data_IF_903546928990
#
_entry.id   IF_903546928990
#
_cell.length_a   1.000
_cell.length_b   1.000
_cell.length_c   1.000
_cell.angle_alpha   90.00
_cell.angle_beta   90.00
_cell.angle_gamma   90.00
#
_symmetry.space_group_name_H-M   'P 1'
#
loop_
_entity.id
_entity.type
_entity.pdbx_description
1 polymer ?
#
# COMPACT_ATOMS: atom_id res chain seq x y z
N UNK A 1 17.79 -16.39 -4.52
CA UNK A 1 18.54 -16.82 -5.87
C UNK A 1 17.75 -17.93 -6.57
N UNK A 2 17.53 -18.87 -6.00
CA UNK A 2 16.79 -19.72 -6.50
C UNK A 2 14.98 -19.79 -6.70
N UNK A 3 14.65 -19.43 -5.95
CA UNK A 3 13.14 -18.88 -6.60
C UNK A 3 13.02 -17.53 -7.62
N UNK A 4 13.52 -16.75 -8.02
CA UNK A 4 14.12 -16.31 -9.46
C UNK A 4 14.25 -16.98 -10.47
N UNK A 5 14.94 -18.07 -10.43
CA UNK A 5 15.68 -19.01 -11.57
C UNK A 5 14.64 -19.69 -11.70
N UNK A 6 13.90 -20.67 -11.06
CA UNK A 6 12.49 -21.44 -11.06
C UNK A 6 11.17 -20.24 -11.51
N UNK A 7 11.12 -19.42 -11.13
CA UNK A 7 10.22 -18.12 -11.75
C UNK A 7 10.50 -17.69 -13.23
N UNK A 8 11.68 -17.50 -13.31
CA UNK A 8 11.96 -17.45 -14.74
C UNK A 8 12.02 -18.48 -15.62
N UNK A 9 12.42 -19.43 -15.39
CA UNK A 9 12.23 -20.99 -16.17
C UNK A 9 10.80 -21.39 -16.40
N UNK A 10 9.91 -21.30 -15.23
CA UNK A 10 8.98 -21.48 -15.20
C UNK A 10 7.58 -20.43 -16.08
N UNK A 11 7.99 -19.25 -16.15
CA UNK A 11 7.45 -18.42 -17.06
C UNK A 11 7.99 -18.83 -18.27
N UNK A 12 9.37 -18.83 -19.03
CA UNK A 12 9.57 -19.01 -20.24
C UNK A 12 9.26 -20.79 -20.96
N UNK A 13 8.09 -21.33 -20.36
CA UNK A 13 7.31 -22.44 -20.81
C UNK A 13 5.70 -22.15 -20.28
N UNK A 14 5.02 -21.76 -21.78
CA UNK A 14 3.96 -21.83 -21.55
C UNK A 14 2.89 -22.30 -21.00
N UNK A 15 3.54 -23.91 -20.80
CA UNK A 15 2.60 -24.84 -19.67
C UNK A 15 2.48 -24.62 -17.90
N UNK A 16 3.76 -24.82 -17.66
CA UNK A 16 4.33 -24.76 -16.29
C UNK A 16 4.16 -23.05 -15.93
N UNK A 17 4.29 -22.10 -17.10
CA UNK A 17 4.19 -20.76 -16.98
C UNK A 17 2.85 -20.62 -15.92
N UNK A 18 1.93 -20.76 -17.14
CA UNK A 18 0.12 -20.79 -16.74
C UNK A 18 -0.19 -21.74 -15.15
N UNK A 19 0.54 -23.00 -14.70
CA UNK A 19 0.14 -23.48 -13.97
C UNK A 19 0.75 -22.80 -12.74
N UNK A 20 2.54 -22.32 -13.19
CA UNK A 20 3.18 -21.22 -11.85
C UNK A 20 2.02 -20.72 -11.26
N UNK A 21 1.81 -19.44 -12.22
CA UNK A 21 1.17 -18.41 -12.02
C UNK A 21 -0.54 -18.61 -11.47
N UNK A 22 -0.96 -19.91 -11.51
CA UNK A 22 -2.01 -20.01 -10.81
C UNK A 22 -1.58 -20.77 -9.59
N UNK A 23 -0.86 -21.05 -9.35
CA UNK A 23 -0.61 -21.56 -7.98
C UNK A 23 0.68 -20.89 -7.04
N UNK A 24 0.67 -19.51 -7.79
CA UNK A 24 2.00 -18.45 -7.01
C UNK A 24 1.60 -17.91 -5.72
N UNK A 25 0.45 -17.82 -5.50
CA UNK A 25 0.01 -17.08 -4.10
C UNK A 25 0.43 -18.62 -3.16
N UNK A 26 -0.07 -19.69 -3.58
CA UNK A 26 0.22 -20.96 -2.63
C UNK A 26 1.70 -21.50 -2.67
N UNK A 27 2.37 -21.17 -3.56
CA UNK A 27 3.66 -21.37 -3.94
C UNK A 27 5.01 -20.26 -2.59
N UNK A 28 4.37 -19.03 -2.97
CA UNK A 28 5.04 -18.14 -2.18
C UNK A 28 4.65 -18.07 -0.83
N UNK A 29 3.40 -18.71 -0.48
CA UNK A 29 3.01 -18.54 1.07
C UNK A 29 3.95 -20.11 2.20
N UNK A 30 3.61 -21.60 1.11
CA UNK A 30 4.24 -21.95 1.89
C UNK A 30 5.79 -21.92 1.86
N UNK A 31 6.50 -21.45 0.84
CA UNK A 31 7.99 -21.18 0.73
C UNK A 31 7.90 -19.91 2.51
N UNK A 32 7.18 -19.36 2.60
CA UNK A 32 7.31 -18.39 4.00
C UNK A 32 7.02 -19.27 4.89
N UNK A 33 5.56 -20.23 5.01
CA UNK A 33 5.85 -20.71 6.16
C UNK A 33 6.86 -21.87 6.60
N UNK A 34 7.00 -22.76 5.69
CA UNK A 34 8.37 -23.61 6.08
C UNK A 34 9.30 -23.00 7.00
N UNK A 35 10.20 -21.39 6.12
CA UNK A 35 10.86 -20.54 7.07
C UNK A 35 10.13 -20.16 8.27
N UNK A 36 9.30 -19.56 8.11
CA UNK A 36 8.32 -19.67 9.57
C UNK A 36 8.76 -20.46 10.65
N UNK A 37 8.47 -21.78 10.49
CA UNK A 37 8.17 -23.22 11.23
C UNK A 37 10.02 -23.59 11.71
N UNK A 38 10.73 -23.50 10.53
CA UNK A 38 12.32 -23.78 10.80
C UNK A 38 12.89 -22.68 11.92
N UNK A 39 11.84 -21.64 12.70
CA UNK A 39 12.31 -20.25 13.39
C UNK A 39 13.17 -19.22 12.75
N UNK A 40 12.93 -19.39 11.17
CA UNK A 40 13.76 -18.04 10.56
C UNK A 40 13.12 -17.45 9.76
N UNK A 41 11.98 -16.77 10.47
CA UNK A 41 10.85 -15.68 9.51
C UNK A 41 12.23 -14.91 8.28
N UNK A 42 11.95 -15.12 7.42
CA UNK A 42 12.08 -13.81 6.42
C UNK A 42 12.29 -12.78 6.95
N UNK A 43 14.04 -11.65 7.02
CA UNK A 43 13.28 -10.25 7.63
C UNK A 43 12.26 -9.40 6.39
N UNK A 44 11.82 -8.58 7.40
CA UNK A 44 10.63 -7.58 6.72
C UNK A 44 11.44 -6.79 5.17
N UNK A 45 10.77 -6.68 4.61
CA UNK A 45 11.74 -6.09 2.88
C UNK A 45 10.85 -4.36 3.02
N UNK A 46 10.20 -4.46 3.39
CA UNK A 46 9.93 -2.89 4.22
C UNK A 46 8.75 -2.67 5.42
N UNK A 47 9.22 -1.44 6.03
CA UNK A 47 8.51 -1.62 7.28
C UNK A 47 7.60 0.29 6.96
N UNK A 48 6.15 0.59 7.11
CA UNK A 48 5.56 1.39 7.19
C UNK A 48 5.67 2.44 8.61
N UNK A 49 5.64 3.34 8.67
CA UNK A 49 5.89 3.94 10.47
C UNK A 49 4.77 5.52 9.45
N UNK A 50 3.61 5.15 10.32
CA UNK A 50 2.79 6.33 10.97
C UNK A 50 2.84 7.39 11.71
N UNK A 51 4.05 8.54 11.25
CA UNK A 51 4.50 8.80 12.11
C UNK A 51 3.56 10.13 13.05
N UNK A 52 2.77 10.54 12.69
CA UNK A 52 1.40 10.96 13.44
C UNK A 52 0.19 10.58 13.17
N UNK A 53 -1.08 11.11 13.95
CA UNK A 53 -2.47 10.89 13.31
C UNK A 53 -2.71 12.20 13.05
N UNK A 54 -2.10 13.39 13.21
CA UNK A 54 -2.15 14.17 12.77
C UNK A 54 -1.93 15.33 11.40
N UNK A 55 -3.03 15.46 10.94
CA UNK A 55 -3.18 16.39 9.28
C UNK A 55 -4.10 17.33 9.22
N UNK A 56 -3.77 18.04 8.22
CA UNK A 56 -4.26 19.46 7.86
C UNK A 56 -5.33 18.99 6.94
N UNK A 57 -5.69 17.57 6.32
CA UNK A 57 -6.49 17.30 5.56
C UNK A 57 -7.67 16.68 6.53
N UNK A 58 -9.29 16.72 5.41
CA UNK A 58 -10.42 15.80 6.13
C UNK A 58 -10.75 14.48 5.68
N UNK A 59 -9.90 14.12 4.02
CA UNK A 59 -10.82 13.16 3.46
C UNK A 59 -11.15 12.05 3.88
N UNK A 60 -12.51 11.73 2.91
CA UNK A 60 -13.71 10.88 3.60
C UNK A 60 -12.96 9.51 3.50
N UNK A 61 -12.21 9.21 3.03
CA UNK A 61 -11.75 7.50 2.79
C UNK A 61 -10.71 7.25 4.08
N UNK A 62 -10.51 8.50 4.92
CA UNK A 62 -9.03 8.35 5.11
C UNK A 62 -9.01 7.23 6.51
N UNK A 63 -7.61 6.33 5.87
CA UNK A 63 -7.32 4.53 6.74
C UNK A 63 -7.33 4.97 8.50
N UNK A 64 -6.56 6.18 8.70
CA UNK A 64 -6.18 6.36 9.95
C UNK A 64 -7.36 7.51 10.63
N UNK A 65 -8.03 7.64 10.21
CA UNK A 65 -9.04 8.55 10.25
C UNK A 65 -8.28 9.55 11.20
N UNK A 66 -7.42 10.24 10.51
CA UNK A 66 -7.21 11.25 11.00
C UNK A 66 -7.38 13.07 10.76
N UNK A 67 -6.94 13.54 12.04
CA UNK A 67 -7.47 14.97 11.75
C UNK A 67 -6.52 16.33 12.40
N UNK A 68 -6.98 17.29 12.26
CA UNK A 68 -5.60 18.46 12.83
C UNK A 68 -5.08 18.34 14.22
N UNK A 69 -6.11 18.15 15.42
CA UNK A 69 -5.95 18.10 16.55
C UNK A 69 -5.03 16.90 17.52
N UNK A 70 -4.98 15.77 16.46
CA UNK A 70 -4.48 14.60 16.95
C UNK A 70 -3.31 14.23 17.68
N UNK A 71 -2.75 13.73 17.95
CA UNK A 71 -1.68 13.59 19.24
C UNK A 71 -0.15 13.50 18.17
N UNK A 72 0.96 13.83 18.79
CA UNK A 72 2.06 13.90 18.48
C UNK A 72 2.57 12.11 18.65
N UNK A 73 2.51 11.17 17.61
CA UNK A 73 2.31 9.61 18.46
C UNK A 73 3.64 9.50 19.03
N UNK A 74 4.29 8.68 18.33
CA UNK A 74 5.71 8.06 19.32
C UNK A 74 6.59 9.40 19.40
N UNK A 75 7.62 9.35 19.87
CA UNK A 75 8.87 10.31 20.46
C UNK A 75 10.02 9.87 19.32
N UNK A 76 10.66 11.04 19.19
CA UNK A 76 11.71 11.18 18.20
C UNK A 76 12.28 10.17 18.80
N UNK A 77 13.22 9.88 20.21
CA UNK A 77 14.21 8.52 20.56
C UNK A 77 13.22 7.02 20.25
N UNK A 78 12.34 7.19 20.80
CA UNK A 78 11.44 5.75 20.01
C UNK A 78 11.63 5.61 18.96
N UNK A 79 11.46 6.36 17.85
CA UNK A 79 11.51 6.34 16.57
C UNK A 79 12.61 5.84 15.82
N UNK A 80 13.92 7.16 16.77
CA UNK A 80 15.54 6.73 16.28
C UNK A 80 15.71 5.60 16.57
N UNK A 81 15.45 4.67 17.81
CA UNK A 81 15.47 3.39 18.34
C UNK A 81 14.87 2.28 17.57
N UNK A 82 13.57 2.47 16.45
CA UNK A 82 12.93 1.55 15.73
C UNK A 82 13.55 1.67 14.85
N UNK A 83 14.11 2.40 14.01
CA UNK A 83 15.01 2.63 12.99
C UNK A 83 16.33 1.64 12.92
N UNK A 84 16.90 1.98 13.86
CA UNK A 84 18.10 1.51 14.22
C UNK A 84 17.99 -0.45 14.44
N UNK A 85 16.55 -0.81 14.90
CA UNK A 85 16.18 -1.92 14.68
C UNK A 85 15.72 -2.70 14.00
N UNK A 86 14.84 -2.04 12.77
CA UNK A 86 14.60 -2.45 11.22
C UNK A 86 15.76 -2.40 11.03
N UNK A 87 17.24 -1.68 10.36
CA UNK A 87 17.94 -2.07 10.37
C UNK A 87 18.92 -3.36 10.64
N UNK A 88 18.76 -3.59 12.14
CA UNK A 88 19.49 -5.19 12.10
C UNK A 88 18.73 -6.00 12.07
N UNK A 89 16.91 -6.09 11.69
CA UNK A 89 16.25 -6.71 11.40
C UNK A 89 16.27 -7.15 10.06
N UNK A 90 17.65 -6.38 9.18
CA UNK A 90 17.56 -6.50 7.67
C UNK A 90 16.59 -5.86 6.62
N UNK A 91 15.83 -4.80 7.57
CA UNK A 91 14.96 -4.05 6.44
C UNK A 91 15.36 -3.15 5.97
N UNK A 92 15.13 -3.01 4.42
CA UNK A 92 15.53 -2.27 3.05
C UNK A 92 14.95 -0.69 3.02
N UNK A 93 13.64 -1.06 3.30
CA UNK A 93 12.49 0.46 3.16
C UNK A 93 11.81 0.91 4.16
N UNK A 94 11.82 1.89 4.49
CA UNK A 94 11.23 2.75 5.37
C UNK A 94 9.86 3.81 4.77
N UNK A 95 8.97 3.51 4.70
CA UNK A 95 7.54 4.28 4.22
C UNK A 95 6.98 5.06 5.91
N UNK A 96 7.80 6.54 5.24
CA UNK A 96 7.17 7.15 6.67
C UNK A 96 5.82 7.65 5.75
N UNK A 97 4.74 7.88 6.86
CA UNK A 97 3.70 8.08 6.46
C UNK A 97 2.97 8.36 7.35
N UNK A 98 1.92 8.50 7.84
CA UNK A 98 0.45 8.54 8.97
C UNK A 98 0.24 10.37 9.22
N UNK A 99 -1.32 10.11 9.11
CA UNK A 99 -1.25 11.79 9.13
C UNK A 99 -1.00 12.55 7.76
N UNK A 100 -0.37 13.54 7.91
CA UNK A 100 0.27 14.74 6.63
C UNK A 100 1.75 14.30 7.56
N UNK A 101 2.81 13.19 7.22
CA UNK A 101 4.03 13.74 7.95
C UNK A 101 4.66 14.83 7.92
N UNK A 102 4.55 16.00 6.88
CA UNK A 102 4.60 17.18 7.13
C UNK A 102 4.86 18.07 7.81
N UNK A 103 3.61 18.10 8.78
CA UNK A 103 2.99 18.86 9.84
C UNK A 103 4.06 18.58 10.78
N UNK A 104 4.66 17.29 11.52
CA UNK A 104 5.61 16.59 12.36
C UNK A 104 6.93 17.80 12.22
N UNK A 105 7.06 18.39 13.26
CA UNK A 105 8.08 19.04 13.56
C UNK A 105 9.84 18.65 13.64
N UNK A 106 9.79 17.43 13.90
CA UNK A 106 10.88 16.55 14.01
C UNK A 106 11.21 15.48 12.49
N UNK A 107 10.46 15.85 11.65
CA UNK A 107 10.21 14.88 10.79
C UNK A 107 11.56 14.40 9.71
N UNK A 108 12.57 16.02 9.55
CA UNK A 108 14.06 15.74 8.99
C UNK A 108 14.71 15.57 9.58
N UNK A 109 14.76 15.00 10.80
CA UNK A 109 15.59 14.64 11.58
C UNK A 109 15.45 13.20 11.85
N UNK A 110 13.77 12.25 11.86
CA UNK A 110 13.96 11.46 11.72
C UNK A 110 14.22 10.57 10.25
N UNK A 111 14.21 11.43 8.88
CA UNK A 111 14.94 10.85 7.38
C UNK A 111 16.05 10.98 7.70
N UNK A 112 16.79 11.56 8.05
CA UNK A 112 18.37 11.63 8.71
C UNK A 112 18.46 10.42 8.97
N UNK A 113 18.14 10.08 10.06
CA UNK A 113 18.32 8.62 10.74
C UNK A 113 18.33 7.44 10.05
N UNK A 114 17.20 7.46 9.09
CA UNK A 114 16.65 6.56 8.00
C UNK A 114 17.99 6.62 7.20
N UNK A 115 18.33 7.39 6.75
CA UNK A 115 19.52 7.53 5.57
C UNK A 115 20.94 7.10 6.36
N UNK A 116 21.36 7.76 7.30
CA UNK A 116 22.21 7.22 8.29
C UNK A 116 22.29 5.50 8.47
N UNK A 117 21.19 4.96 8.33
CA UNK A 117 20.96 3.28 8.48
C UNK A 117 21.12 2.61 7.06
N UNK A 118 21.10 3.57 6.52
CA UNK A 118 21.34 2.69 4.64
C UNK A 118 19.99 2.39 4.40
N UNK A 119 19.08 2.64 5.03
CA UNK A 119 17.50 2.47 4.76
C UNK A 119 16.85 3.09 3.25
N UNK A 120 16.60 2.71 2.26
CA UNK A 120 15.72 3.55 1.20
C UNK A 120 14.23 3.92 1.97
N UNK A 121 14.44 5.51 1.99
CA UNK A 121 13.24 6.52 2.39
C UNK A 121 12.37 6.89 1.16
N UNK A 122 10.90 6.35 1.67
CA UNK A 122 9.67 6.78 1.00
C UNK A 122 8.72 7.33 1.89
N UNK A 123 8.29 8.39 0.86
CA UNK A 123 7.73 9.59 1.66
C UNK A 123 5.82 9.74 1.15
N UNK A 124 4.90 9.53 1.65
CA UNK A 124 3.65 9.62 1.71
C UNK A 124 3.46 11.37 2.17
N UNK A 125 3.07 11.81 0.93
CA UNK A 125 2.17 13.15 1.52
C UNK A 125 1.39 13.40 0.48
N UNK A 126 0.46 14.48 1.22
CA UNK A 126 -0.72 14.99 0.60
C UNK A 126 -0.39 16.33 -0.39
N UNK A 127 1.07 16.84 -0.34
CA UNK A 127 1.55 17.27 -1.27
C UNK A 127 1.08 19.34 -0.63
N UNK A 128 0.09 19.66 0.19
CA UNK A 128 -0.31 20.52 0.90
C UNK A 128 1.02 21.92 1.03
N UNK A 129 2.04 20.71 1.58
CA UNK A 129 3.06 21.54 2.24
C UNK A 129 4.49 21.42 2.02
N UNK A 130 4.89 20.72 0.38
CA UNK A 130 5.88 20.38 0.26
C UNK A 130 6.45 21.82 -0.36
N UNK A 131 5.77 22.92 -1.20
CA UNK A 131 6.43 23.99 -1.21
C UNK A 131 6.92 24.83 -0.28
N UNK A 132 6.46 25.05 0.93
CA UNK A 132 6.75 25.42 2.23
C UNK A 132 7.96 25.22 2.86
N UNK A 133 7.67 23.47 2.44
CA UNK A 133 9.15 22.66 3.27
C UNK A 133 10.28 22.42 2.10
N UNK A 134 10.32 22.99 1.12
CA UNK A 134 10.90 23.09 -0.28
C UNK A 134 12.44 22.55 0.37
N UNK A 135 13.33 23.69 0.68
CA UNK A 135 14.53 23.53 1.61
C UNK A 135 15.07 22.56 2.20
N UNK A 136 13.69 21.73 3.32
CA UNK A 136 14.31 20.85 4.24
C UNK A 136 14.23 19.45 3.49
N UNK A 137 13.36 19.46 2.26
CA UNK A 137 12.46 17.98 1.14
C UNK A 137 13.75 18.02 0.65
N UNK A 138 14.71 19.08 0.07
CA UNK A 138 15.86 19.59 -1.41
C UNK A 138 16.82 18.81 -0.47
N UNK A 139 16.76 18.02 0.88
CA UNK A 139 17.99 18.13 1.62
C UNK A 139 17.98 16.69 2.14
N UNK A 140 17.07 15.84 2.01
CA UNK A 140 16.05 14.64 2.87
C UNK A 140 16.57 13.40 2.01
N UNK A 141 16.82 13.74 0.94
CA UNK A 141 17.53 12.28 0.10
C UNK A 141 16.33 11.45 0.11
N UNK A 142 15.08 11.65 -0.57
CA UNK A 142 14.13 10.59 -0.44
C UNK A 142 14.20 9.61 -1.70
N UNK A 143 14.31 8.37 -1.66
CA UNK A 143 14.25 7.36 -3.16
C UNK A 143 12.78 7.65 -3.79
N UNK A 144 11.70 7.86 -2.95
CA UNK A 144 10.43 7.89 -3.82
C UNK A 144 9.47 8.79 -2.95
N UNK A 145 8.30 9.60 -3.60
CA UNK A 145 7.45 9.91 -2.87
C UNK A 145 5.92 9.36 -3.72
N UNK A 146 4.83 9.14 -2.43
CA UNK A 146 3.63 9.04 -2.66
C UNK A 146 2.84 10.36 -2.64
N UNK A 147 2.44 10.78 -3.75
CA UNK A 147 0.88 11.68 -3.52
C UNK A 147 0.30 10.85 -3.69
N UNK A 148 -1.08 11.63 -4.01
CA UNK A 148 -2.50 11.36 -3.87
C UNK A 148 -3.49 12.03 -4.47
N UNK A 149 -4.74 11.85 -5.50
CA UNK A 149 -5.43 12.50 -6.06
C UNK A 149 -6.71 11.32 -6.43
N UNK A 150 -7.69 12.00 -6.45
CA UNK A 150 -8.84 11.17 -5.87
C UNK A 150 -10.07 11.50 -6.93
N UNK A 151 -10.06 12.52 -8.00
CA UNK A 151 -10.43 12.91 -8.80
C UNK A 151 -10.30 13.84 -9.80
N UNK A 152 -10.62 14.84 -10.55
CA UNK A 152 -10.44 16.03 -11.19
C UNK A 152 -11.10 17.04 -9.93
N UNK A 153 -9.91 18.40 -10.27
CA UNK A 153 -10.03 19.39 -9.33
C UNK A 153 -11.26 18.97 -8.27
N UNK A 154 -12.42 19.78 -8.93
CA UNK A 154 -13.64 20.14 -7.73
C UNK A 154 -13.80 18.30 -7.19
N UNK A 155 -13.71 17.59 -7.74
CA UNK A 155 -14.33 16.10 -7.14
C UNK A 155 -12.94 15.85 -5.95
N UNK A 156 -11.55 16.00 -6.32
CA UNK A 156 -10.52 15.66 -5.36
C UNK A 156 -10.73 16.85 -4.03
N UNK A 157 -10.94 17.65 -4.76
CA UNK A 157 -10.75 19.07 -3.15
C UNK A 157 -12.13 18.55 -2.45
N UNK A 158 -13.12 17.84 -2.80
CA UNK A 158 -14.03 17.95 -2.12
C UNK A 158 -13.78 16.59 -1.63
N UNK A 159 -13.57 15.41 -2.08
CA UNK A 159 -13.53 14.41 -1.17
C UNK A 159 -12.26 14.46 -0.20
N UNK A 160 -11.54 15.53 -0.66
CA UNK A 160 -10.69 15.50 0.42
C UNK A 160 -10.88 16.25 1.29
N UNK A 161 -11.53 17.42 1.33
CA UNK A 161 -11.83 18.51 2.31
C UNK A 161 -10.90 19.72 2.59
N UNK A 162 -9.89 19.54 1.15
CA UNK A 162 -9.43 20.66 1.01
C UNK A 162 -9.21 21.16 -0.38
N UNK A 163 -9.48 22.51 -0.58
CA UNK A 163 -9.16 23.91 -1.56
C UNK A 163 -7.95 23.52 -1.93
N UNK A 164 -8.48 23.55 -3.46
CA UNK A 164 -6.58 23.60 -3.88
C UNK A 164 -5.85 22.48 -3.78
N UNK A 165 -5.99 21.41 -3.01
CA UNK A 165 -5.57 20.28 -3.17
C UNK A 165 -4.85 19.21 -4.39
N UNK A 166 -5.69 19.49 -5.38
CA UNK A 166 -5.45 18.59 -6.82
C UNK A 166 -3.91 19.65 -7.48
N UNK A 167 -4.03 21.08 -7.53
CA UNK A 167 -2.83 21.73 -8.10
C UNK A 167 -1.88 21.65 -6.68
N UNK A 168 -2.10 21.76 -5.61
CA UNK A 168 -1.13 21.82 -4.71
C UNK A 168 -0.21 19.85 -4.88
N UNK A 169 -1.06 19.11 -5.34
CA UNK A 169 -0.51 17.77 -5.29
C UNK A 169 0.34 17.39 -6.79
N UNK A 170 -0.10 18.27 -8.23
CA UNK A 170 0.58 18.33 -9.07
C UNK A 170 2.08 19.76 -9.31
N UNK A 171 1.38 20.31 -8.22
CA UNK A 171 2.84 21.24 -8.39
C UNK A 171 3.95 20.74 -7.23
N UNK A 172 3.61 19.99 -6.38
CA UNK A 172 4.57 18.90 -5.38
C UNK A 172 5.72 18.12 -6.22
N UNK A 173 4.81 17.14 -6.84
CA UNK A 173 5.18 16.05 -8.10
C UNK A 173 6.42 17.47 -8.85
N UNK A 174 6.20 18.09 -9.54
CA UNK A 174 7.02 18.81 -10.32
C UNK A 174 8.12 19.48 -9.08
N UNK A 175 8.03 19.65 -7.98
CA UNK A 175 9.39 20.06 -6.99
C UNK A 175 10.02 19.06 -6.54
N UNK A 176 8.71 17.57 -6.56
CA UNK A 176 10.34 16.73 -6.18
C UNK A 176 11.20 16.18 -7.68
N UNK A 177 10.34 16.51 -8.87
CA UNK A 177 11.65 16.21 -9.47
C UNK A 177 12.44 17.06 -9.72
N UNK A 178 12.39 18.59 -9.81
CA UNK A 178 13.35 19.26 -9.42
C UNK A 178 14.35 19.54 -8.14
N UNK A 179 13.83 18.55 -7.41
CA UNK A 179 14.66 17.92 -6.62
C UNK A 179 15.53 16.72 -6.40
N UNK A 180 14.97 15.76 -7.67
CA UNK A 180 15.98 15.22 -7.98
C UNK A 180 15.51 13.79 -7.90
N UNK A 181 13.93 13.60 -7.45
CA UNK A 181 13.68 12.60 -6.49
C UNK A 181 12.80 11.69 -7.58
N UNK A 182 13.76 10.58 -7.92
CA UNK A 182 13.52 9.78 -9.57
C UNK A 182 11.97 9.02 -9.53
N UNK A 183 11.49 8.52 -8.82
CA UNK A 183 10.24 7.48 -7.87
C UNK A 183 9.15 8.14 -7.43
N UNK A 184 7.98 8.66 -8.77
CA UNK A 184 6.98 9.79 -7.65
C UNK A 184 6.08 9.42 -8.43
N UNK A 185 5.03 8.81 -7.25
CA UNK A 185 3.91 7.91 -7.50
C UNK A 185 2.44 9.14 -7.68
N UNK A 186 1.49 8.43 -8.32
CA UNK A 186 0.34 9.19 -7.46
C UNK A 186 -0.87 8.08 -7.13
N UNK A 187 -1.59 7.78 -6.20
CA UNK A 187 -2.71 7.12 -5.74
C UNK A 187 -3.86 7.47 -5.70
N UNK A 188 -4.43 6.79 -6.47
CA UNK A 188 -6.49 7.43 -6.68
C UNK A 188 -6.82 6.10 -6.43
N UNK A 189 -7.51 6.54 -4.93
CA UNK A 189 -8.70 5.48 -4.44
C UNK A 189 -9.81 5.91 -5.21
N UNK A 190 -9.79 4.62 -6.03
CA UNK A 190 -11.38 4.96 -7.25
C UNK A 190 -12.71 4.30 -5.91
N UNK A 191 -13.67 5.56 -6.30
CA UNK A 191 -14.69 5.76 -5.74
C UNK A 191 -16.08 5.83 -6.82
N UNK A 192 -17.32 5.41 -6.77
CA UNK A 192 -18.61 5.96 -7.60
C UNK A 192 -18.12 7.17 -8.43
N UNK A 193 -18.34 7.60 -7.54
CA UNK A 193 -18.05 9.62 -8.11
C UNK A 193 -16.65 10.10 -8.82
N UNK A 194 -15.81 9.36 -8.76
CA UNK A 194 -14.68 9.90 -9.61
C UNK A 194 -14.22 8.44 -10.91
N UNK A 195 -15.22 7.58 -11.23
CA UNK A 195 -15.26 6.81 -12.11
C UNK A 195 -15.27 7.50 -13.74
N UNK A 196 -15.88 8.04 -13.86
CA UNK A 196 -16.19 8.47 -15.27
C UNK A 196 -15.18 9.79 -15.28
N UNK A 197 -14.39 9.99 -14.53
CA UNK A 197 -13.09 10.93 -14.36
C UNK A 197 -12.00 10.48 -14.92
N UNK A 198 -11.94 8.70 -14.82
CA UNK A 198 -10.66 8.01 -14.86
C UNK A 198 -9.60 8.66 -16.16
N UNK A 199 -10.66 8.29 -17.18
CA UNK A 199 -9.52 8.81 -18.43
C UNK A 199 -8.64 10.05 -18.76
N UNK A 200 -10.06 10.85 -17.75
CA UNK A 200 -9.31 12.77 -18.70
C UNK A 200 -8.00 13.10 -17.17
N UNK A 201 -8.33 12.34 -16.01
CA UNK A 201 -7.47 12.14 -14.90
C UNK A 201 -6.16 11.50 -15.31
N UNK A 202 -6.16 10.48 -15.98
CA UNK A 202 -5.28 10.01 -16.27
C UNK A 202 -4.16 10.70 -17.18
N UNK A 203 -4.98 11.36 -18.26
CA UNK A 203 -3.82 12.43 -18.74
C UNK A 203 -3.27 13.43 -18.28
N UNK A 204 -4.40 14.18 -17.00
CA UNK A 204 -3.41 15.30 -16.14
C UNK A 204 -2.10 14.04 -15.67
N UNK A 205 -2.55 12.98 -14.83
CA UNK A 205 -1.14 12.45 -14.49
C UNK A 205 0.13 12.25 -15.27
N UNK A 206 -0.59 11.45 -16.45
CA UNK A 206 0.69 11.62 -17.45
C UNK A 206 1.49 12.97 -17.91
N UNK A 207 1.31 13.76 -18.30
CA UNK A 207 1.65 15.39 -18.73
C UNK A 207 2.02 16.21 -17.75
N UNK A 208 1.73 15.17 -16.23
CA UNK A 208 2.34 15.84 -14.89
C UNK A 208 4.06 15.48 -14.97
N UNK A 209 4.33 15.55 -13.59
CA UNK A 209 5.96 15.13 -12.82
C UNK A 209 5.60 13.77 -12.48
N UNK A 210 4.63 13.05 -12.58
CA UNK A 210 3.98 11.75 -11.76
C UNK A 210 5.33 10.62 -12.85
N UNK A 211 5.55 9.76 -12.29
CA UNK A 211 6.39 8.29 -12.86
C UNK A 211 5.69 7.24 -12.79
N UNK A 212 4.91 7.06 -12.11
CA UNK A 212 3.79 5.76 -11.68
C UNK A 212 2.60 6.16 -10.99
N UNK A 213 1.46 5.94 -11.90
CA UNK A 213 0.45 5.97 -11.10
C UNK A 213 -0.61 4.63 -10.32
N UNK A 214 -0.59 4.60 -9.47
CA UNK A 214 -1.63 3.50 -8.43
C UNK A 214 -2.94 3.73 -8.38
N UNK A 215 -3.59 2.61 -8.60
CA UNK A 215 -4.84 2.68 -8.76
C UNK A 215 -5.38 1.60 -7.41
N UNK A 216 -5.99 2.48 -6.49
CA UNK A 216 -6.26 1.54 -5.61
C UNK A 216 -7.99 1.63 -5.25
N UNK A 217 -8.67 0.19 -4.51
CA UNK A 217 -9.86 0.24 -4.38
C UNK A 217 -10.09 0.71 -2.98
N UNK A 218 -11.39 0.98 -2.62
CA UNK A 218 -11.49 0.85 -0.85
C UNK A 218 -11.96 -0.05 0.09
N UNK A 219 -10.69 -0.12 0.60
CA UNK A 219 -10.92 -0.54 1.79
C UNK A 219 -11.93 -0.42 3.06
N UNK A 220 -12.93 -1.42 4.20
CA UNK A 220 -13.73 -1.14 4.69
C UNK A 220 -12.87 -0.88 6.11
N UNK A 221 -12.13 0.25 6.44
CA UNK A 221 -11.30 1.04 7.31
C UNK A 221 -11.37 2.32 7.47
N UNK A 222 -11.06 2.67 8.88
CA UNK A 222 -11.17 4.06 9.02
C UNK A 222 -12.59 4.69 9.25
N UNK A 223 -12.34 5.66 8.42
CA UNK A 223 -13.86 6.36 8.12
C UNK A 223 -14.25 6.14 6.67
N UNK A 224 -13.93 5.05 5.74
CA UNK A 224 -14.77 3.71 4.87
C UNK A 224 -15.85 3.22 5.44
N UNK A 225 -15.30 2.79 6.60
CA UNK A 225 -15.39 1.43 7.16
C UNK A 225 -17.27 1.49 7.65
N UNK A 226 -17.79 0.09 7.15
CA UNK A 226 -18.78 0.09 7.33
C UNK A 226 -20.15 0.86 5.69
N UNK A 227 -18.80 2.08 5.39
CA UNK A 227 -19.83 2.84 4.22
C UNK A 227 -19.95 2.18 2.42
N UNK A 228 -21.12 1.53 1.97
CA UNK A 228 -21.33 1.27 0.91
C UNK A 228 -21.12 2.15 0.11
N UNK A 229 -21.20 3.59 -0.06
CA UNK A 229 -20.80 5.00 -0.96
C UNK A 229 -19.05 4.86 -1.73
N UNK A 230 -18.34 3.91 -0.85
CA UNK A 230 -16.99 3.90 -1.38
C UNK A 230 -16.58 2.22 -2.39
N UNK A 231 -17.64 1.22 -2.15
CA UNK A 231 -17.93 0.32 -2.85
C UNK A 231 -18.39 0.34 -4.22
N UNK A 232 -17.29 -0.26 -4.58
CA UNK A 232 -17.73 -0.42 -6.35
C UNK A 232 -18.77 -1.62 -6.78
N UNK A 233 -19.30 -1.70 -7.57
CA UNK A 233 -19.78 -3.06 -8.27
C UNK A 233 -19.04 -3.84 -8.73
N UNK A 234 -19.08 -4.70 -9.38
CA UNK A 234 -18.45 -5.76 -10.47
C UNK A 234 -18.29 -5.53 -11.53
N UNK A 235 -19.37 -4.73 -12.04
CA UNK A 235 -18.90 -4.21 -13.67
C UNK A 235 -18.13 -2.84 -13.77
N UNK A 236 -18.35 -1.79 -12.38
CA UNK A 236 -17.47 -0.75 -12.25
C UNK A 236 -16.10 -1.37 -11.76
N UNK A 237 -15.67 -2.26 -10.74
CA UNK A 237 -14.07 -2.83 -10.49
C UNK A 237 -13.84 -3.68 -12.53
N UNK A 238 -14.77 -4.23 -13.11
CA UNK A 238 -13.93 -4.88 -14.49
C UNK A 238 -13.96 -3.46 -15.24
N UNK A 239 -14.41 -2.51 -15.17
CA UNK A 239 -13.94 -0.90 -15.52
C UNK A 239 -12.68 -0.98 -15.43
N UNK A 240 -12.89 -0.61 -14.48
CA UNK A 240 -11.09 0.18 -13.61
C UNK A 240 -10.63 -1.09 -13.78
N UNK A 241 -10.16 -2.34 -14.20
CA UNK A 241 -9.40 -3.17 -14.59
C UNK A 241 -8.71 -3.07 -16.07
N UNK A 242 -10.38 -2.80 -16.65
CA UNK A 242 -10.39 -2.65 -18.17
C UNK A 242 -9.59 -1.32 -18.39
N UNK A 243 -9.05 -0.48 -17.59
CA UNK A 243 -8.65 0.72 -17.88
C UNK A 243 -7.30 0.68 -17.83
N UNK A 244 -7.17 -0.11 -16.43
CA UNK A 244 -5.67 -0.16 -16.22
C UNK A 244 -5.35 -0.79 -17.35
N UNK A 245 -5.09 -1.85 -17.80
CA UNK A 245 -5.09 -3.11 -18.68
C UNK A 245 -4.45 -1.81 -20.02
N UNK A 246 -5.53 -0.94 -20.37
CA UNK A 246 -5.27 -0.37 -21.87
C UNK A 246 -4.42 0.53 -21.33
N UNK A 247 -4.23 1.64 -20.63
CA UNK A 247 -3.62 2.81 -19.92
C UNK A 247 -2.45 2.01 -19.62
N UNK A 248 -1.76 0.93 -19.33
CA UNK A 248 -0.48 0.45 -18.65
C UNK A 248 0.62 0.69 -20.32
N UNK A 249 -0.16 0.18 -20.86
CA UNK A 249 0.73 0.62 -22.57
C UNK A 249 1.42 1.70 -22.85
N UNK A 250 1.16 2.84 -22.54
CA UNK A 250 1.61 4.08 -22.16
C UNK A 250 1.94 4.75 -21.23
N UNK A 251 1.37 4.36 -19.78
CA UNK A 251 1.94 4.83 -18.88
C UNK A 251 2.36 3.61 -18.24
N UNK A 252 3.06 3.75 -17.03
CA UNK A 252 3.13 3.05 -15.63
C UNK A 252 2.11 3.06 -14.50
N UNK A 253 0.69 2.25 -15.22
CA UNK A 253 -0.39 2.46 -14.54
C UNK A 253 -0.74 1.31 -13.69
N UNK A 254 -0.92 1.12 -12.70
CA UNK A 254 -0.54 -0.36 -11.42
C UNK A 254 -1.89 -0.53 -10.70
N UNK A 255 -2.79 -1.76 -10.91
CA UNK A 255 -3.62 -2.04 -9.76
C UNK A 255 -2.90 -2.27 -8.21
N UNK A 256 -3.04 -1.70 -7.20
CA UNK A 256 -2.60 -1.75 -6.02
C UNK A 256 -2.61 -3.15 -5.42
N UNK A 257 -2.00 -3.11 -4.41
CA UNK A 257 -1.32 -4.54 -4.10
C UNK A 257 -2.06 -5.09 -3.09
N UNK A 258 -3.47 -4.30 -2.74
CA UNK A 258 -4.48 -4.22 -1.58
C UNK A 258 -5.64 -4.98 -1.76
N UNK A 259 -5.99 -4.95 -3.17
CA UNK A 259 -6.58 -5.66 -4.03
C UNK A 259 -6.42 -7.01 -4.58
N UNK A 260 -7.00 -7.77 -4.07
CA UNK A 260 -6.97 -9.08 -4.15
C UNK A 260 -6.28 -10.32 -4.97
N UNK A 261 -6.83 -11.52 -5.60
CA UNK A 261 -7.21 -11.68 -6.93
C UNK A 261 -8.09 -11.45 -8.29
N UNK A 262 -7.50 -11.41 -8.93
CA UNK A 262 -8.29 -10.17 -10.46
C UNK A 262 -7.99 -11.15 -11.29
N UNK A 263 -8.20 -12.47 -11.24
CA UNK A 263 -8.55 -13.44 -12.54
C UNK A 263 -7.62 -13.53 -13.50
N UNK A 264 -7.30 -13.92 -14.52
CA UNK A 264 -6.59 -13.56 -15.84
C UNK A 264 -6.14 -12.30 -16.35
N UNK A 265 -6.61 -11.40 -15.74
CA UNK A 265 -6.07 -9.64 -15.93
C UNK A 265 -5.15 -9.90 -14.80
N UNK A 266 -4.39 -10.80 -13.92
CA UNK A 266 -3.42 -10.64 -12.75
C UNK A 266 -2.59 -9.62 -13.31
N UNK A 267 -1.69 -10.16 -14.25
CA UNK A 267 -0.29 -9.92 -14.97
C UNK A 267 -0.42 -8.71 -15.65
N UNK A 268 -2.17 -8.47 -16.65
CA UNK A 268 -2.48 -7.35 -17.28
C UNK A 268 -2.39 -5.97 -16.95
N UNK A 269 -2.62 -6.02 -15.20
CA UNK A 269 -3.11 -5.18 -14.62
C UNK A 269 -1.98 -5.13 -13.27
N UNK A 270 -0.91 -5.85 -13.29
CA UNK A 270 0.28 -5.84 -12.32
C UNK A 270 1.40 -6.68 -12.86
N UNK A 271 2.82 -6.08 -12.35
CA UNK A 271 3.87 -6.80 -13.28
C UNK A 271 4.25 -8.09 -12.56
N UNK A 272 3.50 -8.28 -11.72
CA UNK A 272 3.72 -9.80 -10.70
C UNK A 272 2.26 -9.99 -10.19
N UNK A 273 1.81 -11.53 -10.48
CA UNK A 273 1.13 -12.29 -9.86
C UNK A 273 0.72 -11.29 -8.03
N UNK A 274 -0.58 -11.08 -7.61
CA UNK A 274 -0.86 -11.36 -6.55
C UNK A 274 -0.25 -11.78 -5.35
N UNK A 275 0.06 -11.56 -4.30
CA UNK A 275 0.94 -12.04 -3.40
C UNK A 275 0.71 -10.52 -1.84
N UNK A 276 -0.17 -11.10 -1.23
CA UNK A 276 -0.10 -10.27 -0.02
C UNK A 276 0.86 -10.27 0.79
N UNK A 277 1.87 -9.29 1.64
CA UNK A 277 2.78 -8.75 2.30
C UNK A 277 2.24 -8.76 3.62
N UNK A 278 1.53 -8.41 3.65
CA UNK A 278 1.12 -8.15 5.32
C UNK A 278 1.23 -8.98 6.58
N UNK A 279 2.18 -8.94 7.29
CA UNK A 279 2.36 -9.48 7.80
C UNK A 279 3.66 -10.80 7.81
N UNK A 280 3.63 -10.84 6.53
CA UNK A 280 4.81 -11.68 5.83
C UNK A 280 6.28 -11.08 5.16
N UNK A 281 6.22 -10.21 4.81
CA UNK A 281 7.01 -9.33 3.99
C UNK A 281 7.56 -7.81 4.57
N UNK A 282 6.08 -7.09 4.68
CA UNK A 282 5.85 -6.13 5.55
C UNK A 282 4.78 -5.66 7.09
N UNK A 283 5.10 -4.72 7.75
CA UNK A 283 4.03 -4.24 7.93
C UNK A 283 4.03 -3.18 8.22
N UNK A 284 3.15 -2.59 9.43
CA UNK A 284 3.29 -1.17 9.88
C UNK A 284 2.88 -0.90 11.32
N UNK A 285 3.74 0.51 11.72
CA UNK A 285 3.71 0.65 13.19
C UNK A 285 3.04 1.85 13.50
N UNK A 286 1.78 1.78 13.88
CA UNK A 286 1.16 3.06 14.20
C UNK A 286 1.82 4.36 15.26
N UNK A 287 0.74 5.15 15.42
CA UNK A 287 1.10 6.18 16.05
C UNK A 287 1.55 6.06 17.53
N UNK A 288 0.17 4.90 17.84
CA UNK A 288 0.19 4.35 19.22
C UNK A 288 1.15 3.54 19.71
N UNK A 289 2.63 3.57 18.94
CA UNK A 289 3.61 2.07 19.03
C UNK A 289 3.11 0.90 18.79
N UNK A 290 1.67 0.71 18.32
CA UNK A 290 1.06 -0.67 17.71
C UNK A 290 1.54 -0.98 16.67
N UNK A 291 1.98 -2.03 16.52
CA UNK A 291 2.31 -3.23 15.60
C UNK A 291 1.51 -3.57 14.61
N UNK A 292 0.74 -4.01 13.29
CA UNK A 292 0.03 -4.25 12.42
C UNK A 292 0.92 -4.61 11.38
N UNK A 293 -0.22 -5.72 10.73
CA UNK A 293 0.44 -6.70 9.35
C UNK A 293 -0.33 -6.38 8.10
N UNK A 294 -1.07 -5.50 8.61
CA UNK A 294 -1.83 -4.65 6.97
C UNK A 294 -0.95 -2.93 7.28
N UNK A 295 -0.79 -2.88 6.05
CA UNK A 295 -0.28 -1.49 5.85
C UNK A 295 -1.48 -0.47 6.02
N UNK A 296 -2.72 -0.97 5.60
CA UNK A 296 -3.93 -0.10 4.97
C UNK A 296 -5.19 -0.18 6.53
N UNK A 297 -4.98 -1.27 7.12
CA UNK A 297 -5.97 -1.36 8.09
C UNK A 297 -5.24 -0.95 9.52
N UNK A 298 -5.17 0.39 9.85
CA UNK A 298 -4.77 0.90 10.98
C UNK A 298 -5.36 0.84 11.91
N UNK A 299 -5.86 0.04 12.81
CA UNK A 299 -6.89 -0.73 13.74
C UNK A 299 -5.84 -0.98 14.61
N UNK A 300 -6.23 -0.88 15.96
CA UNK A 300 -5.22 -1.38 17.12
C UNK A 300 -5.76 -2.89 17.41
N UNK A 301 -7.30 -3.15 16.97
CA UNK A 301 -7.53 -4.28 17.45
C UNK A 301 -6.80 -5.52 16.61
N UNK A 302 -6.42 -5.33 15.62
CA UNK A 302 -5.14 -6.16 14.93
C UNK A 302 -3.44 -5.62 15.53
N UNK A 303 -3.62 -5.12 16.42
CA UNK A 303 -1.93 -5.31 16.83
C UNK A 303 -1.85 -6.59 17.06
N UNK A 304 -0.45 -6.99 16.82
CA UNK A 304 0.56 -7.74 17.44
C UNK A 304 1.27 -7.49 18.11
N UNK A 305 1.35 -6.39 19.08
CA UNK A 305 2.73 -6.37 19.89
C UNK A 305 2.89 -4.34 19.78
N UNK A 306 3.41 -3.66 20.97
CA UNK A 306 3.33 -2.34 21.11
C UNK A 306 5.18 -2.34 21.51
N UNK A 307 5.67 -1.39 20.50
CA UNK A 307 6.72 -1.32 20.67
C UNK A 307 7.49 -0.17 21.43
N UNK A 308 6.54 -0.09 22.51
CA UNK A 308 7.19 0.48 24.00
C UNK A 308 7.05 -0.47 24.75
N UNK A 309 6.78 -1.71 24.50
CA UNK A 309 6.66 -2.60 25.60
C UNK A 309 7.69 -3.86 25.40
N UNK A 310 7.99 -4.01 23.67
CA UNK A 310 8.65 -4.85 23.04
C UNK A 310 9.56 -4.64 21.80
N UNK A 311 10.68 -5.29 21.62
CA UNK A 311 11.66 -5.13 20.61
C UNK A 311 10.96 -5.69 19.09
N UNK A 312 10.90 -4.60 18.21
CA UNK A 312 10.67 -4.90 16.90
C UNK A 312 11.06 -6.67 16.35
N UNK A 313 12.06 -6.80 16.90
CA UNK A 313 12.30 -8.26 17.16
C UNK A 313 11.32 -8.95 17.27
N UNK A 314 11.24 -9.03 18.34
CA UNK A 314 10.43 -10.26 19.15
C UNK A 314 9.07 -9.70 18.90
N UNK A 315 8.41 -8.97 18.36
CA UNK A 315 6.87 -8.77 17.74
C UNK A 315 7.36 -9.66 16.38
N UNK A 316 8.43 -9.53 15.49
CA UNK A 316 8.20 -9.89 14.38
C UNK A 316 8.03 -11.37 14.69
N UNK A 317 9.29 -11.70 15.45
CA UNK A 317 9.36 -13.30 15.64
C UNK A 317 8.14 -14.12 16.59
N UNK A 318 7.16 -13.40 16.83
CA UNK A 318 6.41 -14.18 17.81
C UNK A 318 5.24 -13.81 17.17
N UNK A 319 4.83 -12.53 16.90
CA UNK A 319 3.48 -12.35 15.98
C UNK A 319 3.06 -12.77 14.84
N UNK A 320 2.27 -12.11 14.18
CA UNK A 320 1.98 -11.95 12.80
C UNK A 320 1.18 -13.56 12.66
N UNK A 321 0.91 -14.17 13.60
CA UNK A 321 0.40 -15.60 13.58
C UNK A 321 -0.84 -15.56 12.37
N UNK A 322 -2.03 -14.77 12.74
CA UNK A 322 -2.95 -14.73 11.92
C UNK A 322 -2.66 -14.21 10.31
N UNK A 323 -1.65 -13.94 9.98
CA UNK A 323 -1.24 -13.44 8.52
C UNK A 323 -0.39 -14.70 7.93
N UNK A 324 0.72 -15.20 9.08
CA UNK A 324 1.37 -16.42 8.56
C UNK A 324 0.68 -17.68 8.58
N UNK A 325 -0.61 -17.82 9.22
CA UNK A 325 -1.33 -18.95 9.73
C UNK A 325 -2.64 -18.78 9.44
N UNK A 326 -3.25 -17.69 8.19
CA UNK A 326 -4.75 -17.70 8.37
C UNK A 326 -5.62 -18.73 7.94
N UNK A 327 -6.74 -18.46 9.14
CA UNK A 327 -7.84 -19.16 8.82
C UNK A 327 -8.81 -18.56 7.42
N UNK A 328 -8.94 -19.29 6.65
CA UNK A 328 -9.88 -18.63 5.49
C UNK A 328 -11.01 -19.13 5.79
N UNK A 329 -12.47 -18.15 4.89
CA UNK A 329 -13.66 -18.36 5.43
C UNK A 329 -14.04 -19.74 4.77
N UNK A 330 -14.70 -19.78 5.05
CA UNK A 330 -15.34 -21.34 5.06
C UNK A 330 -15.67 -21.56 3.45
N UNK A 331 -16.47 -20.47 2.24
CA UNK A 331 -16.64 -20.48 1.08
C UNK A 331 -15.09 -21.00 0.10
N UNK A 332 -13.64 -20.42 0.94
CA UNK A 332 -12.76 -20.40 0.25
C UNK A 332 -12.18 -21.77 0.33
N UNK A 333 -12.41 -22.78 0.76
CA UNK A 333 -12.20 -24.00 0.70
C UNK A 333 -12.57 -25.17 -0.48
N UNK A 334 -13.44 -24.79 -0.98
CA UNK A 334 -13.86 -25.39 -1.86
C UNK A 334 -13.91 -24.14 -3.20
N UNK A 335 -13.62 -23.39 -2.95
CA UNK A 335 -13.62 -22.49 -4.19
C UNK A 335 -12.25 -22.46 -5.13
N UNK A 336 -12.51 -22.80 -6.89
CA UNK A 336 -11.17 -23.54 -7.67
C UNK A 336 -10.35 -22.08 -8.03
N UNK A 337 -10.33 -20.99 -7.08
CA UNK A 337 -9.29 -20.19 -7.36
C UNK A 337 -8.53 -19.97 -6.25
N UNK A 338 -8.58 -20.46 -5.08
CA UNK A 338 -7.69 -20.20 -3.47
C UNK A 338 -6.63 -20.34 -4.43
N UNK A 339 -5.90 -21.23 -5.08
CA UNK A 339 -4.45 -21.02 -5.06
C UNK A 339 -3.61 -19.89 -5.83
N UNK A 340 -4.57 -19.13 -6.46
CA UNK A 340 -4.09 -18.06 -6.97
C UNK A 340 -4.65 -16.76 -6.13
N UNK A 341 -4.87 -16.59 -5.03
CA UNK A 341 -6.24 -15.81 -4.48
C UNK A 341 -5.94 -15.56 -3.18
N UNK A 342 -5.54 -16.91 -2.29
CA UNK A 342 -4.83 -17.52 -0.83
C UNK A 342 -6.32 -16.83 -0.17
N UNK A 343 -7.42 -16.51 -0.14
CA UNK A 343 -8.40 -15.94 0.43
C UNK A 343 -8.28 -14.14 0.73
N UNK A 344 -7.12 -13.77 -0.30
CA UNK A 344 -7.66 -12.19 -0.54
C UNK A 344 -6.19 -11.35 0.22
N UNK A 345 -6.15 -9.92 0.84
CA UNK A 345 -5.59 -9.86 1.83
C UNK A 345 -6.15 -9.74 2.86
N UNK A 346 -5.93 -9.45 3.82
CA UNK A 346 -6.18 -9.72 5.50
C UNK A 346 -7.03 -8.59 5.62
N UNK A 347 -6.77 -7.07 5.05
CA UNK A 347 -8.06 -6.28 4.67
C UNK A 347 -9.25 -6.54 4.20
N UNK A 348 -9.14 -6.89 3.00
CA UNK A 348 -10.23 -7.71 2.11
C UNK A 348 -11.27 -8.89 2.80
N UNK A 349 -10.51 -9.89 3.85
CA UNK A 349 -11.23 -10.84 4.39
C UNK A 349 -12.18 -10.21 5.64
N UNK A 350 -11.51 -9.10 6.29
CA UNK A 350 -12.23 -8.47 7.79
C UNK A 350 -13.13 -8.05 7.31
N UNK A 351 -13.30 -7.37 6.37
CA UNK A 351 -14.87 -6.97 5.81
C UNK A 351 -15.71 -7.05 4.74
N UNK A 352 -15.25 -8.33 4.44
CA UNK A 352 -16.24 -9.25 3.54
C UNK A 352 -17.04 -8.85 2.15
N UNK A 353 -16.24 -7.80 1.96
CA UNK A 353 -16.96 -7.03 0.66
C UNK A 353 -16.57 -7.21 -0.79
N UNK A 354 -14.81 -7.46 -0.64
CA UNK A 354 -14.20 -7.77 -2.21
C UNK A 354 -13.51 -9.17 -2.69
N UNK A 355 -14.41 -10.07 -2.06
CA UNK A 355 -14.42 -11.25 -3.00
C UNK A 355 -14.67 -11.57 -4.15
N UNK A 356 -13.40 -11.23 -5.07
CA UNK A 356 -13.49 -10.78 -7.02
C UNK A 356 -13.62 -11.91 -7.70
N UNK A 357 -13.92 -13.08 -7.01
CA UNK A 357 -14.44 -14.30 -7.86
C UNK A 357 -15.78 -13.85 -8.52
N UNK A 358 -16.89 -13.78 -8.45
CA UNK A 358 -17.84 -13.56 -9.15
C UNK A 358 -17.53 -12.47 -10.18
N UNK A 359 -16.75 -11.54 -10.43
CA UNK A 359 -16.26 -11.18 -11.89
C UNK A 359 -15.94 -11.83 -12.54
N UNK A 360 -15.38 -13.27 -12.78
CA UNK A 360 -15.33 -14.42 -13.20
C UNK A 360 -15.72 -15.54 -13.28
N UNK A 361 -16.86 -15.77 -12.06
CA UNK A 361 -17.83 -17.05 -12.48
C UNK A 361 -19.08 -16.77 -12.96
N UNK A 362 -19.85 -15.73 -13.34
CA UNK A 362 -20.99 -15.04 -13.99
C UNK A 362 -20.28 -13.78 -14.80
N UNK A 363 -20.55 -14.74 -16.00
CA UNK A 363 -20.62 -14.37 -17.49
C UNK A 363 -20.23 -15.41 -18.24
N UNK A 364 -20.17 -16.22 -19.02
CA UNK A 364 -19.48 -16.78 -20.09
C UNK A 364 -19.26 -15.54 -21.19
N UNK A 365 -17.80 -16.46 -21.85
CA UNK A 365 -17.18 -15.97 -23.17
C UNK A 365 -17.20 -13.74 -23.17
N UNK A 366 -16.30 -13.34 -23.02
CA UNK A 366 -15.59 -11.97 -23.80
C UNK A 366 -14.15 -11.96 -23.34
#
# INVERSE_FOLDING_TARGET
MIGQLIETGCRATPGLGRWYLDHYVSIKRLEKQVRCQLGFPAPPSSVTLLVTYACNFGCEHCESTSHPMAERGLSFETIARLIREMREMGVKVLIISGGEPLVRPDLFEIIGVANRQGLKVLLCTNGSLVEQRWEQLASAQLDCIFTSVDGLEETNDRFRHHPGAFKQTFRALELFQTMGVRSRMVNTMVHPDNLEELEELGDWIMDSAATVWRIALALPSGRARGLERFCLTDDQIRLVLRFIRDRRTHFPVYLSEEVGYVGPWALQVRSKPFSSGDGLSHFAIMPTGDVIGSGVLHDATYSEGNVKEQSLKEIWHHGFQRYRQPTLPQDCYACRHVHACGGGTFGMRVGDRHCNKRLWEKGGNT
#
